data_IF_958214245223
#
_entry.id   IF_958214245223
#
_cell.length_a   1.000
_cell.length_b   1.000
_cell.length_c   1.000
_cell.angle_alpha   90.00
_cell.angle_beta   90.00
_cell.angle_gamma   90.00
#
_symmetry.space_group_name_H-M   'P 1'
#
loop_
_entity.id
_entity.type
_entity.pdbx_description
1 polymer ?
#
# COMPACT_ATOMS: atom_id res chain seq x y z
N UNK A 1 -45.05 -37.01 -54.57
CA UNK A 1 -46.12 -38.08 -54.72
C UNK A 1 -45.31 -39.51 -54.27
N UNK A 2 -45.97 -40.14 -53.25
CA UNK A 2 -45.60 -41.78 -52.54
C UNK A 2 -44.29 -41.37 -51.46
N UNK A 3 -44.51 -42.33 -50.75
CA UNK A 3 -45.85 -43.34 -50.01
C UNK A 3 -45.20 -43.32 -48.29
N UNK A 4 -45.67 -43.09 -47.40
CA UNK A 4 -45.70 -43.70 -46.37
C UNK A 4 -45.31 -45.17 -45.78
N UNK A 5 -44.45 -45.82 -45.22
CA UNK A 5 -44.87 -47.14 -44.45
C UNK A 5 -44.27 -46.20 -42.98
N UNK A 6 -44.95 -46.61 -42.17
CA UNK A 6 -45.33 -46.84 -40.54
C UNK A 6 -45.21 -48.19 -40.12
N UNK A 7 -44.59 -48.81 -39.58
CA UNK A 7 -44.92 -49.50 -38.85
C UNK A 7 -43.23 -49.44 -37.50
N UNK A 8 -43.75 -49.10 -36.65
CA UNK A 8 -44.52 -49.49 -35.55
C UNK A 8 -43.87 -50.84 -34.89
N UNK A 9 -43.47 -50.41 -33.69
CA UNK A 9 -44.08 -51.55 -32.46
C UNK A 9 -42.33 -52.14 -31.90
N UNK A 10 -42.18 -52.07 -30.62
CA UNK A 10 -41.46 -52.90 -29.34
C UNK A 10 -40.47 -53.61 -29.84
N UNK A 11 -38.75 -53.08 -29.07
CA UNK A 11 -38.58 -52.93 -28.00
C UNK A 11 -38.40 -54.02 -27.21
N UNK A 12 -36.89 -53.70 -27.27
CA UNK A 12 -35.87 -54.34 -26.09
C UNK A 12 -35.16 -53.47 -25.64
N UNK A 13 -35.78 -53.41 -24.19
CA UNK A 13 -35.01 -52.52 -23.34
C UNK A 13 -33.56 -53.43 -22.77
N UNK A 14 -32.83 -53.10 -23.65
CA UNK A 14 -31.53 -53.30 -23.28
C UNK A 14 -30.49 -52.60 -21.97
N UNK A 15 -31.12 -52.59 -20.93
CA UNK A 15 -30.34 -51.95 -19.79
C UNK A 15 -29.10 -52.30 -19.29
N UNK A 16 -28.06 -51.74 -20.05
CA UNK A 16 -27.13 -51.66 -19.87
C UNK A 16 -26.77 -50.50 -18.69
N UNK A 17 -26.78 -50.89 -17.20
CA UNK A 17 -26.11 -50.55 -16.02
C UNK A 17 -24.67 -50.42 -15.53
N UNK A 18 -24.45 -49.34 -16.45
CA UNK A 18 -22.97 -49.05 -16.53
C UNK A 18 -23.07 -48.20 -14.97
N UNK A 19 -22.33 -49.08 -14.40
CA UNK A 19 -21.68 -48.68 -12.94
C UNK A 19 -20.78 -47.70 -13.05
N UNK A 20 -21.04 -46.58 -13.01
CA UNK A 20 -19.99 -45.52 -13.40
C UNK A 20 -19.75 -45.06 -11.84
N UNK A 21 -18.72 -45.62 -11.68
CA UNK A 21 -17.53 -45.61 -10.35
C UNK A 21 -17.79 -44.12 -9.99
N UNK A 22 -18.23 -43.46 -9.18
CA UNK A 22 -18.50 -42.13 -8.80
C UNK A 22 -17.01 -42.06 -8.04
N UNK A 23 -15.88 -41.63 -8.86
CA UNK A 23 -14.80 -41.66 -8.39
C UNK A 23 -15.03 -40.30 -7.16
N UNK A 24 -15.33 -40.25 -5.79
CA UNK A 24 -15.91 -39.02 -5.23
C UNK A 24 -14.56 -37.93 -4.97
N UNK A 25 -14.42 -36.97 -6.13
CA UNK A 25 -13.50 -36.23 -6.31
C UNK A 25 -13.38 -35.15 -4.77
N UNK A 26 -12.01 -35.79 -4.18
CA UNK A 26 -12.09 -34.97 -2.99
C UNK A 26 -11.77 -33.53 -2.78
N UNK A 27 -12.67 -33.07 -2.01
CA UNK A 27 -12.71 -31.63 -2.36
C UNK A 27 -11.45 -31.09 -1.37
N UNK A 28 -9.84 -30.92 -2.21
CA UNK A 28 -8.90 -30.39 -2.05
C UNK A 28 -8.73 -28.90 -1.78
N UNK A 29 -9.50 -28.72 -1.01
CA UNK A 29 -9.58 -26.65 -0.50
C UNK A 29 -8.07 -26.74 -0.44
N UNK A 30 -7.75 -25.49 -1.21
CA UNK A 30 -5.98 -25.08 -1.83
C UNK A 30 -5.91 -24.96 0.12
N UNK A 31 -5.11 -25.43 0.58
CA UNK A 31 -4.46 -25.50 1.67
C UNK A 31 -3.58 -23.76 1.49
N UNK A 32 -4.33 -22.56 2.51
CA UNK A 32 -3.91 -21.49 2.11
C UNK A 32 -2.78 -21.55 3.50
N UNK A 33 -1.58 -20.95 3.64
CA UNK A 33 -0.57 -20.82 4.18
C UNK A 33 -0.67 -20.00 5.85
N UNK A 34 -1.33 -19.07 5.31
CA UNK A 34 -1.76 -18.45 6.54
C UNK A 34 -3.30 -18.31 7.19
N UNK A 35 -3.77 -17.91 8.05
CA UNK A 35 -5.32 -17.58 8.30
C UNK A 35 -5.83 -16.60 7.21
N UNK A 36 -6.96 -16.04 7.44
CA UNK A 36 -7.81 -15.37 6.50
C UNK A 36 -7.32 -13.36 6.85
N UNK A 37 -6.72 -13.11 5.88
CA UNK A 37 -6.39 -11.65 6.12
C UNK A 37 -4.68 -11.29 6.04
N UNK A 38 -4.13 -12.36 5.81
CA UNK A 38 -2.69 -12.62 6.22
C UNK A 38 -2.06 -13.40 5.00
N UNK A 39 -0.99 -12.80 4.71
CA UNK A 39 0.08 -13.11 3.43
C UNK A 39 1.25 -13.68 4.71
N UNK A 40 1.30 -14.95 3.50
CA UNK A 40 2.79 -15.83 3.96
C UNK A 40 4.03 -14.78 3.27
N UNK A 41 4.61 -14.35 4.28
CA UNK A 41 6.36 -13.53 4.02
C UNK A 41 7.31 -14.60 3.83
N UNK A 42 8.13 -14.25 3.19
CA UNK A 42 9.57 -15.05 3.35
C UNK A 42 10.87 -14.57 4.49
N UNK A 43 10.99 -15.44 5.20
CA UNK A 43 11.86 -14.83 6.48
C UNK A 43 13.31 -14.79 5.40
N UNK A 44 14.03 -13.19 5.58
CA UNK A 44 15.17 -13.41 4.58
C UNK A 44 16.35 -13.82 5.55
N UNK A 45 17.27 -15.01 5.14
CA UNK A 45 18.01 -15.53 5.77
C UNK A 45 18.07 -16.57 6.37
N UNK A 46 16.30 -17.44 6.06
CA UNK A 46 16.35 -18.98 5.72
C UNK A 46 17.39 -19.96 5.14
N UNK A 47 17.82 -20.55 5.24
CA UNK A 47 18.37 -21.47 4.34
C UNK A 47 17.67 -22.07 3.35
N UNK A 48 16.39 -21.78 2.64
CA UNK A 48 15.25 -22.12 1.80
C UNK A 48 14.83 -20.82 1.27
N UNK A 49 15.83 -19.42 2.12
CA UNK A 49 15.01 -18.37 1.26
C UNK A 49 14.61 -17.91 -0.19
N UNK A 50 16.44 -18.55 -0.98
CA UNK A 50 16.49 -18.31 -2.32
C UNK A 50 15.63 -19.12 -2.94
N UNK A 51 15.04 -20.67 -2.68
CA UNK A 51 14.36 -21.51 -2.93
C UNK A 51 12.65 -20.31 -3.29
N UNK A 52 12.46 -20.48 -1.65
CA UNK A 52 10.89 -19.92 -1.31
C UNK A 52 10.75 -18.70 -2.66
N UNK A 53 11.70 -17.74 -2.62
CA UNK A 53 11.68 -16.58 -3.52
C UNK A 53 11.02 -16.46 -4.90
N UNK A 54 12.05 -18.34 -5.28
CA UNK A 54 11.65 -18.41 -6.97
C UNK A 54 10.56 -19.06 -6.96
N UNK A 55 9.35 -19.45 -6.29
CA UNK A 55 8.40 -20.14 -5.90
C UNK A 55 7.13 -19.09 -5.57
N UNK A 56 7.27 -18.32 -4.88
CA UNK A 56 6.02 -17.38 -4.60
C UNK A 56 6.34 -16.25 -5.73
N UNK A 57 7.15 -16.07 -6.54
CA UNK A 57 7.10 -15.05 -7.61
C UNK A 57 6.68 -16.24 -8.94
N UNK A 58 6.81 -17.08 -9.27
CA UNK A 58 6.47 -17.47 -10.15
C UNK A 58 4.97 -18.65 -10.49
N UNK A 59 4.86 -18.52 -9.15
CA UNK A 59 3.62 -19.55 -9.37
C UNK A 59 2.37 -18.92 -7.71
N UNK A 60 2.17 -17.74 -8.25
CA UNK A 60 0.72 -17.51 -7.59
C UNK A 60 -0.42 -18.37 -6.61
N UNK A 61 0.28 -19.03 -5.98
CA UNK A 61 -1.12 -19.99 -5.39
C UNK A 61 -0.77 -21.30 -5.51
N UNK A 62 0.52 -22.25 -5.90
CA UNK A 62 0.89 -22.94 -6.02
C UNK A 62 1.91 -23.47 -4.90
N UNK A 63 1.20 -23.83 -3.24
CA UNK A 63 1.84 -24.21 -2.24
C UNK A 63 2.84 -25.31 -2.56
N UNK A 64 3.80 -25.33 -3.13
CA UNK A 64 4.64 -26.60 -3.03
C UNK A 64 6.41 -26.49 -2.42
N UNK A 65 6.51 -27.73 -1.75
CA UNK A 65 8.09 -27.93 -1.29
C UNK A 65 8.16 -27.12 -0.04
N UNK A 66 8.68 -25.96 -0.05
CA UNK A 66 9.62 -24.87 0.97
C UNK A 66 8.73 -24.40 1.24
N UNK A 67 7.83 -23.94 1.23
CA UNK A 67 6.52 -22.98 1.69
C UNK A 67 5.70 -24.27 2.46
N UNK A 68 5.44 -25.50 1.94
CA UNK A 68 4.39 -26.36 2.70
C UNK A 68 5.14 -26.72 4.14
N UNK A 69 6.04 -26.85 4.09
CA UNK A 69 7.08 -27.23 5.61
C UNK A 69 8.63 -27.23 5.68
N UNK A 70 9.37 -26.15 5.06
CA UNK A 70 11.32 -26.54 4.87
C UNK A 70 11.02 -24.76 5.09
N UNK A 71 10.52 -23.83 4.51
CA UNK A 71 10.36 -21.91 4.26
C UNK A 71 10.38 -21.71 5.14
N UNK A 72 11.22 -20.90 5.87
CA UNK A 72 11.19 -20.13 6.75
C UNK A 72 9.89 -18.87 6.61
N UNK A 73 8.73 -18.88 6.42
CA UNK A 73 7.67 -17.70 5.85
C UNK A 73 7.41 -17.44 7.51
N UNK A 74 7.04 -16.33 7.56
CA UNK A 74 6.00 -15.24 8.91
C UNK A 74 4.75 -15.50 7.94
N UNK A 75 3.40 -15.60 8.63
CA UNK A 75 2.14 -15.01 8.22
C UNK A 75 2.28 -13.38 8.45
N UNK A 76 1.89 -12.47 7.54
CA UNK A 76 1.74 -11.18 7.83
C UNK A 76 0.47 -10.17 7.67
N UNK A 77 -0.19 -9.24 7.88
CA UNK A 77 -1.46 -8.92 7.88
C UNK A 77 -0.74 -7.68 6.77
N UNK A 78 -0.49 -7.64 5.88
CA UNK A 78 0.23 -6.23 5.14
C UNK A 78 -0.59 -5.02 4.67
N UNK A 79 -2.03 -5.17 5.80
CA UNK A 79 -2.93 -4.21 5.76
C UNK A 79 -2.41 -2.94 6.67
N UNK A 80 -1.83 -3.57 7.79
CA UNK A 80 -1.80 -3.23 8.74
C UNK A 80 -0.90 -3.03 9.70
N UNK A 81 0.49 -4.11 8.98
CA UNK A 81 1.87 -4.33 9.27
C UNK A 81 2.75 -2.90 8.80
N UNK A 82 3.42 -2.13 9.84
CA UNK A 82 4.50 -1.48 9.36
C UNK A 82 5.38 -1.57 8.69
N UNK A 83 5.88 -2.78 8.84
CA UNK A 83 7.36 -3.42 8.51
C UNK A 83 7.31 -3.70 6.86
N UNK A 84 5.79 -4.29 7.06
CA UNK A 84 5.39 -4.82 5.59
C UNK A 84 4.35 -4.43 4.97
N UNK A 85 3.89 -3.19 5.21
CA UNK A 85 2.90 -2.20 4.96
C UNK A 85 2.87 -2.79 3.41
N UNK A 86 1.43 -2.98 2.65
CA UNK A 86 1.46 -3.32 1.26
C UNK A 86 1.94 -4.63 0.61
N UNK A 87 2.45 -4.99 0.99
CA UNK A 87 3.30 -6.40 1.02
C UNK A 87 4.37 -7.03 1.86
N UNK A 88 5.03 -8.13 1.20
CA UNK A 88 6.22 -8.75 1.65
C UNK A 88 7.49 -7.57 2.05
N UNK A 89 7.96 -7.15 2.53
CA UNK A 89 9.13 -6.19 3.05
C UNK A 89 10.64 -7.13 2.44
N UNK A 90 10.80 -8.33 2.62
CA UNK A 90 11.55 -9.18 2.23
C UNK A 90 11.49 -9.45 1.18
N UNK A 91 10.67 -9.31 -0.04
CA UNK A 91 10.29 -9.39 -1.12
C UNK A 91 10.69 -7.80 -2.16
N UNK A 92 10.37 -6.93 -1.37
CA UNK A 92 10.32 -5.86 -2.28
C UNK A 92 9.05 -5.46 -2.56
N UNK A 93 8.29 -6.06 -2.14
CA UNK A 93 6.73 -5.83 -2.80
C UNK A 93 6.02 -4.74 -1.50
N UNK A 94 6.01 -4.90 -0.10
CA UNK A 94 5.92 -4.06 0.96
C UNK A 94 7.19 -3.21 1.51
N UNK A 95 6.09 -2.13 1.85
CA UNK A 95 7.20 -0.93 2.51
C UNK A 95 7.24 -0.57 4.13
N UNK A 96 8.50 -0.38 4.65
CA UNK A 96 8.44 0.10 6.21
C UNK A 96 8.36 1.00 6.41
N UNK A 97 6.54 1.74 7.05
CA UNK A 97 6.95 2.98 7.41
C UNK A 97 7.43 3.37 8.39
N UNK A 98 8.29 2.75 9.05
CA UNK A 98 9.06 3.11 10.00
C UNK A 98 10.23 3.89 9.70
N UNK A 99 10.57 3.70 8.54
CA UNK A 99 11.61 4.31 8.06
C UNK A 99 11.43 6.01 7.21
N UNK A 100 10.32 6.30 6.99
CA UNK A 100 9.64 7.20 6.48
C UNK A 100 10.67 8.65 7.53
N UNK A 101 11.42 9.62 6.71
CA UNK A 101 12.50 10.25 7.07
C UNK A 101 11.59 11.36 8.06
N UNK A 102 11.61 11.69 9.04
CA UNK A 102 11.18 12.81 10.03
C UNK A 102 9.63 12.50 10.38
N UNK A 103 9.00 11.21 10.70
CA UNK A 103 7.78 10.85 11.32
C UNK A 103 8.49 10.82 12.80
N UNK A 104 7.38 10.70 13.81
CA UNK A 104 7.13 9.98 15.01
C UNK A 104 6.26 8.87 15.09
N UNK A 105 4.86 9.28 14.66
CA UNK A 105 4.39 8.23 14.68
C UNK A 105 3.66 8.14 13.15
N UNK A 106 3.42 6.64 13.07
CA UNK A 106 3.11 6.38 11.57
C UNK A 106 2.39 5.23 11.69
N UNK A 107 1.57 4.87 10.69
CA UNK A 107 0.50 3.83 10.62
C UNK A 107 0.71 3.00 9.41
N UNK A 108 0.11 2.14 9.00
CA UNK A 108 -0.19 1.33 7.77
C UNK A 108 -1.44 1.31 7.70
N UNK A 109 -2.77 1.88 6.62
CA UNK A 109 -3.77 1.42 6.47
C UNK A 109 -4.07 1.14 5.09
N UNK A 110 -4.98 -0.20 4.93
CA UNK A 110 -5.44 -0.91 3.57
C UNK A 110 -4.05 -0.77 2.52
N UNK A 111 -2.81 -1.20 3.34
CA UNK A 111 -1.45 -1.52 2.41
C UNK A 111 -1.03 -0.25 2.18
N UNK A 112 -1.00 0.90 2.94
CA UNK A 112 -0.75 2.26 2.56
C UNK A 112 -0.11 2.81 3.72
N UNK A 113 1.32 3.42 3.83
CA UNK A 113 2.03 4.25 5.08
C UNK A 113 0.92 5.39 5.22
N UNK A 114 0.45 5.64 6.33
CA UNK A 114 -0.17 7.10 6.89
C UNK A 114 0.79 7.73 7.99
N UNK A 115 1.15 9.08 7.71
CA UNK A 115 1.85 9.91 9.05
C UNK A 115 1.21 10.38 9.85
N UNK A 116 0.73 9.93 11.11
CA UNK A 116 -0.24 10.48 12.34
C UNK A 116 1.14 11.53 12.23
N UNK A 117 1.97 11.70 12.95
CA UNK A 117 3.15 12.96 13.59
C UNK A 117 4.45 12.56 13.04
N UNK A 118 5.14 14.41 13.08
CA UNK A 118 6.90 14.52 12.92
C UNK A 118 7.27 15.11 13.97
N UNK A 119 8.29 14.91 13.37
CA UNK A 119 9.27 15.84 14.68
C UNK A 119 8.93 17.20 14.71
N UNK A 120 9.82 18.08 15.88
CA UNK A 120 9.73 19.27 16.00
C UNK A 120 10.47 19.59 14.47
N UNK A 121 9.78 20.93 13.92
CA UNK A 121 10.25 21.65 12.37
C UNK A 121 9.74 20.85 11.34
N UNK A 122 8.67 19.89 11.73
CA UNK A 122 8.40 19.16 10.43
C UNK A 122 6.80 18.89 10.41
N UNK A 123 6.38 18.67 9.24
CA UNK A 123 4.54 18.35 9.29
C UNK A 123 4.19 17.25 8.59
N UNK A 124 3.44 16.74 8.57
CA UNK A 124 2.71 15.59 7.41
C UNK A 124 2.76 16.48 6.04
N UNK A 125 2.89 16.01 4.96
CA UNK A 125 2.67 16.18 3.67
C UNK A 125 1.08 16.26 3.23
N UNK A 126 0.86 17.06 2.12
CA UNK A 126 -0.25 16.69 2.27
C UNK A 126 -1.25 15.61 1.39
N UNK A 127 -0.69 14.74 1.15
CA UNK A 127 -0.61 13.17 0.95
C UNK A 127 -0.51 12.78 2.04
N UNK A 128 -0.20 12.86 3.30
CA UNK A 128 -0.24 12.30 4.16
C UNK A 128 1.09 10.89 4.44
N UNK A 129 1.71 11.04 3.40
CA UNK A 129 2.46 9.56 3.37
C UNK A 129 3.97 9.85 3.93
N UNK A 130 4.38 11.24 4.02
CA UNK A 130 5.83 11.68 4.54
C UNK A 130 5.49 12.90 5.64
N UNK A 131 6.77 13.49 5.59
CA UNK A 131 7.00 14.25 6.51
C UNK A 131 7.60 15.17 5.66
N UNK A 132 7.17 16.74 5.51
CA UNK A 132 7.87 17.93 4.78
C UNK A 132 8.89 18.80 6.36
N UNK A 133 9.62 19.56 5.90
CA UNK A 133 10.23 20.69 6.95
C UNK A 133 8.80 21.45 6.99
N UNK A 134 8.66 21.63 7.78
CA UNK A 134 7.89 23.05 8.15
C UNK A 134 8.75 23.97 7.70
N UNK A 135 7.92 25.00 6.71
CA UNK A 135 8.85 26.02 6.49
C UNK A 135 8.72 26.82 7.93
N UNK A 136 9.58 27.42 8.01
CA UNK A 136 10.23 28.29 9.28
C UNK A 136 9.35 29.43 8.76
N UNK A 137 8.03 29.47 9.43
CA UNK A 137 7.44 31.18 9.61
C UNK A 137 8.44 31.56 10.70
N UNK A 138 9.12 31.49 11.10
CA UNK A 138 10.46 32.25 11.81
C UNK A 138 10.68 33.09 10.82
N UNK A 139 10.13 34.57 10.43
CA UNK A 139 10.97 35.25 9.89
C UNK A 139 10.14 35.98 8.81
N UNK A 140 9.53 35.41 8.00
CA UNK A 140 8.45 36.51 6.84
C UNK A 140 7.05 36.76 7.28
N UNK A 141 7.15 37.86 8.26
CA UNK A 141 6.38 39.10 8.66
C UNK A 141 6.09 40.07 7.23
N UNK A 142 5.30 39.28 6.49
CA UNK A 142 5.10 40.22 5.04
C UNK A 142 4.46 41.84 5.82
N UNK A 143 3.93 41.90 6.61
CA UNK A 143 3.55 42.98 7.62
C UNK A 143 4.83 43.98 7.80
N UNK A 144 5.68 43.43 8.09
CA UNK A 144 6.87 44.58 8.61
C UNK A 144 7.94 45.18 7.14
N UNK A 145 7.69 44.51 6.16
CA UNK A 145 7.95 44.74 4.41
C UNK A 145 7.16 46.82 4.25
N UNK A 146 6.09 46.63 4.62
CA UNK A 146 5.41 48.10 4.64
C UNK A 146 5.56 49.06 5.73
N UNK A 147 5.94 48.91 6.84
CA UNK A 147 6.41 49.71 7.75
C UNK A 147 7.51 50.44 7.58
N UNK A 148 8.47 50.28 7.15
CA UNK A 148 9.72 50.90 6.79
C UNK A 148 9.76 52.39 5.96
N UNK A 149 8.77 51.78 4.94
CA UNK A 149 8.71 52.62 3.75
C UNK A 149 7.69 54.15 4.45
N UNK A 150 6.75 54.14 4.82
CA UNK A 150 6.45 55.26 5.35
C UNK A 150 7.60 56.25 6.68
N UNK A 151 8.19 55.63 7.25
CA UNK A 151 8.86 56.84 8.01
C UNK A 151 9.86 57.79 7.85
N UNK A 152 10.64 56.98 6.37
CA UNK A 152 11.59 57.78 5.79
C UNK A 152 11.13 58.74 4.95
N UNK A 153 9.69 58.41 4.51
CA UNK A 153 8.99 59.63 3.66
C UNK A 153 8.27 60.85 4.54
N UNK A 154 8.42 60.85 5.93
CA UNK A 154 8.14 62.08 6.68
C UNK A 154 9.28 63.03 7.08
N UNK A 155 10.29 62.30 7.20
CA UNK A 155 11.52 62.65 7.87
C UNK A 155 12.25 64.27 6.78
N UNK A 156 11.50 64.16 5.44
CA UNK A 156 11.89 65.11 4.14
C UNK A 156 11.40 66.44 4.12
N UNK A 157 10.34 65.89 4.38
CA UNK A 157 9.28 67.22 4.51
C UNK A 157 9.33 68.42 5.58
N UNK A 158 10.07 67.63 6.92
CA UNK A 158 10.03 68.60 7.80
C UNK A 158 11.39 69.93 7.88
N UNK A 159 12.42 69.92 6.92
CA UNK A 159 13.26 70.76 6.93
C UNK A 159 13.16 71.44 5.51
N UNK A 160 12.27 72.17 5.28
CA UNK A 160 11.31 72.63 4.04
C UNK A 160 10.90 74.14 4.63
N UNK A 161 10.42 74.80 6.07
CA UNK A 161 10.04 75.64 6.47
C UNK A 161 10.68 76.75 7.71
N UNK A 162 12.10 77.47 7.09
CA UNK A 162 12.63 78.34 8.24
C UNK A 162 13.39 79.41 7.03
N UNK A 163 12.97 80.42 6.99
CA UNK A 163 13.46 81.46 6.38
C UNK A 163 13.34 82.03 5.06
N UNK A 164 12.48 83.39 4.70
CA UNK A 164 13.01 84.52 4.95
C UNK A 164 11.56 85.17 4.97
N UNK A 165 11.24 86.38 5.85
CA UNK A 165 10.60 87.32 5.89
C UNK A 165 11.88 88.62 5.34
N UNK A 166 10.87 89.40 4.53
CA UNK A 166 11.38 90.68 3.73
C UNK A 166 11.95 91.90 5.16
N UNK A 167 12.49 92.94 4.55
CA UNK A 167 11.37 93.88 3.66
C UNK A 167 11.89 94.09 1.96
#
# INVERSE_FOLDING_TARGET
MRWTIAVAVLGLIGSLSGVEASKKKKDIKPKTLCPVDEIACPIIGSTTYDEAVEHHFKLKGEVTGVMAGYGGYECINTSEALDSCGGCASTGEGHDCTRIRGSVGVGCEAGKCVVFSCKSGWRPALSGDKCVRAASVEGKNAARAGAKRHISARRMRRHGVAGVVSP
#
